data_IF_188435526902
#
_entry.id   IF_188435526902
#
_cell.length_a   1.000
_cell.length_b   1.000
_cell.length_c   1.000
_cell.angle_alpha   90.00
_cell.angle_beta   90.00
_cell.angle_gamma   90.00
#
_symmetry.space_group_name_H-M   'P 1'
#
loop_
_entity.id
_entity.type
_entity.pdbx_description
1 polymer ?
#
# COMPACT_ATOMS: atom_id res chain seq x y z
N UNK A 1 18.35 11.37 -11.87
CA UNK A 1 17.17 10.87 -10.63
C UNK A 1 16.53 9.64 -11.39
N UNK A 2 16.17 8.50 -11.00
CA UNK A 2 15.29 7.66 -11.52
C UNK A 2 14.00 7.38 -10.44
N UNK A 3 12.91 7.65 -10.76
CA UNK A 3 11.54 7.46 -10.16
C UNK A 3 10.94 6.16 -10.55
N UNK A 4 10.35 5.26 -10.03
CA UNK A 4 9.51 4.47 -10.10
C UNK A 4 8.04 5.03 -9.27
N UNK A 5 7.18 4.64 -10.48
CA UNK A 5 5.82 4.91 -9.57
C UNK A 5 4.99 3.56 -9.27
N UNK A 6 4.33 2.96 -8.22
CA UNK A 6 3.66 1.74 -8.22
C UNK A 6 1.98 2.36 -7.80
N UNK A 7 0.88 1.70 -7.87
CA UNK A 7 -0.09 1.92 -7.69
C UNK A 7 -1.08 0.77 -7.77
N UNK A 8 -2.03 1.14 -6.98
CA UNK A 8 -2.92 0.10 -7.00
C UNK A 8 -2.33 -1.30 -6.77
N UNK A 9 -1.93 -1.92 -5.75
CA UNK A 9 -1.40 -3.41 -5.99
C UNK A 9 -2.75 -4.20 -5.31
N UNK A 10 -3.49 -3.60 -4.39
CA UNK A 10 -4.46 -4.41 -3.77
C UNK A 10 -4.54 -6.09 -3.13
N UNK A 11 -3.49 -5.99 -2.36
CA UNK A 11 -2.81 -7.37 -1.72
C UNK A 11 -3.57 -7.35 -0.36
N UNK A 12 -3.58 -8.45 0.09
CA UNK A 12 -4.35 -9.22 1.25
C UNK A 12 -4.06 -10.74 1.60
N UNK A 13 -3.87 -11.11 2.21
CA UNK A 13 -3.87 -12.96 2.93
C UNK A 13 -4.93 -13.35 2.87
N UNK A 14 -6.14 -12.50 3.05
CA UNK A 14 -7.51 -13.35 2.88
C UNK A 14 -7.90 -12.85 1.05
N UNK A 15 -8.07 -12.34 0.55
CA UNK A 15 -8.12 -12.10 -0.81
C UNK A 15 -7.26 -12.26 -1.91
N UNK A 16 -6.66 -13.17 -2.28
CA UNK A 16 -5.02 -12.98 -2.59
C UNK A 16 -5.08 -13.01 -4.05
N UNK A 17 -6.10 -12.87 -4.95
CA UNK A 17 -5.73 -12.46 -6.76
C UNK A 17 -4.82 -11.73 -7.18
N UNK A 18 -4.55 -10.74 -6.79
CA UNK A 18 -3.30 -10.09 -7.30
C UNK A 18 -1.98 -10.31 -6.43
N UNK A 19 -2.00 -10.81 -5.71
CA UNK A 19 -0.84 -11.15 -4.51
C UNK A 19 0.57 -11.88 -5.41
N UNK A 20 -0.09 -12.22 -6.56
CA UNK A 20 1.12 -13.43 -6.99
C UNK A 20 1.56 -12.19 -8.62
N UNK A 21 1.18 -11.02 -8.71
CA UNK A 21 1.66 -10.04 -9.30
C UNK A 21 3.26 -9.42 -8.74
N UNK A 22 3.15 -9.54 -7.10
CA UNK A 22 4.46 -8.88 -6.37
C UNK A 22 5.74 -9.33 -6.40
N UNK A 23 6.00 -10.51 -6.55
CA UNK A 23 7.32 -11.07 -6.67
C UNK A 23 8.09 -10.54 -7.82
N UNK A 24 7.82 -10.77 -8.89
CA UNK A 24 7.89 -10.20 -10.77
C UNK A 24 8.89 -8.58 -10.09
N UNK A 25 7.56 -7.53 -9.67
CA UNK A 25 7.44 -6.55 -9.50
C UNK A 25 8.52 -5.98 -9.10
N UNK A 26 8.76 -6.60 -7.59
CA UNK A 26 9.50 -6.06 -6.15
C UNK A 26 10.82 -6.76 -7.22
N UNK A 27 11.11 -7.58 -8.24
CA UNK A 27 12.16 -8.41 -8.59
C UNK A 27 12.49 -7.23 -9.39
N UNK A 28 11.73 -6.72 -10.37
CA UNK A 28 12.06 -5.76 -11.66
C UNK A 28 12.37 -4.56 -11.16
N UNK A 29 11.88 -3.57 -9.71
CA UNK A 29 11.84 -2.89 -9.19
C UNK A 29 13.12 -2.53 -8.74
N UNK A 30 13.76 -4.15 -7.83
CA UNK A 30 15.32 -4.22 -7.01
C UNK A 30 16.19 -3.69 -8.37
N UNK A 31 15.93 -4.56 -9.66
CA UNK A 31 16.82 -4.21 -10.61
C UNK A 31 16.92 -3.14 -11.58
N UNK A 32 16.09 -2.34 -11.13
CA UNK A 32 15.51 -0.97 -11.91
C UNK A 32 16.67 0.06 -11.89
N UNK A 33 17.50 0.17 -10.71
CA UNK A 33 18.44 1.10 -10.81
C UNK A 33 17.68 2.68 -10.63
N UNK A 34 16.71 2.64 -9.70
CA UNK A 34 15.51 3.77 -9.62
C UNK A 34 16.57 3.59 -7.95
N UNK A 35 16.10 5.43 -8.31
CA UNK A 35 16.93 5.76 -6.47
C UNK A 35 15.57 6.02 -5.41
N UNK A 36 14.54 5.93 -6.18
CA UNK A 36 13.34 6.48 -5.20
C UNK A 36 12.11 5.63 -5.56
N UNK A 37 11.55 5.30 -5.06
CA UNK A 37 9.95 4.00 -5.33
C UNK A 37 8.81 4.90 -4.58
N UNK A 38 7.70 5.17 -5.02
CA UNK A 38 6.52 6.15 -4.77
C UNK A 38 5.14 4.90 -5.17
N UNK A 39 4.86 4.75 -4.13
CA UNK A 39 3.33 4.01 -4.07
C UNK A 39 2.40 5.20 -4.20
N UNK A 40 2.00 5.28 -4.81
CA UNK A 40 0.11 6.16 -4.91
C UNK A 40 -1.12 5.28 -4.22
N UNK A 41 -1.17 4.63 -3.63
CA UNK A 41 -2.04 4.33 -2.69
C UNK A 41 -3.09 3.00 -3.26
N UNK A 42 -4.16 2.83 -3.06
CA UNK A 42 -4.79 1.38 -3.29
C UNK A 42 -3.67 0.17 -2.61
N UNK A 43 -3.03 0.46 -1.51
CA UNK A 43 -1.70 -0.73 -0.86
C UNK A 43 -2.62 -2.28 -0.95
N UNK A 44 -3.58 -2.28 -0.49
CA UNK A 44 -4.44 -3.40 0.22
C UNK A 44 -5.74 -3.17 -0.33
N UNK A 45 -6.59 -4.65 0.14
CA UNK A 45 -8.00 -4.75 -0.49
C UNK A 45 -8.94 -4.40 0.36
N UNK A 46 -8.48 -4.51 1.73
CA UNK A 46 -9.44 -3.65 2.62
C UNK A 46 -8.80 -3.09 3.75
N UNK A 47 -7.44 -2.44 3.83
CA UNK A 47 -6.60 -1.56 4.44
C UNK A 47 -7.92 -0.47 5.61
N UNK A 48 -8.65 -0.23 4.83
CA UNK A 48 -9.85 0.67 5.44
C UNK A 48 -10.29 0.05 6.89
N UNK A 49 -10.72 -0.90 7.10
CA UNK A 49 -11.09 -2.09 8.14
C UNK A 49 -10.36 -3.14 8.53
N UNK A 50 -9.23 -3.94 7.95
CA UNK A 50 -8.34 -5.18 8.58
C UNK A 50 -6.97 -4.41 8.59
N UNK A 51 -6.69 -4.94 9.48
CA UNK A 51 -4.75 -4.51 10.30
C UNK A 51 -4.83 -5.63 9.13
N UNK A 52 -4.84 -7.04 9.58
CA UNK A 52 -3.87 -7.82 8.81
C UNK A 52 -3.58 -7.52 7.13
N UNK A 53 -4.96 -6.76 6.57
CA UNK A 53 -4.43 -6.27 5.38
C UNK A 53 -3.29 -5.45 5.15
N UNK A 54 -3.20 -4.67 5.97
CA UNK A 54 -1.99 -3.31 6.06
C UNK A 54 -0.70 -4.22 6.14
N UNK A 55 -0.44 -5.15 7.25
CA UNK A 55 0.14 -5.38 8.12
C UNK A 55 1.20 -6.38 6.79
N UNK A 56 0.86 -7.09 6.28
CA UNK A 56 0.74 -8.06 4.91
C UNK A 56 1.29 -7.28 3.90
N UNK A 57 0.52 -6.49 3.25
CA UNK A 57 1.45 -5.28 2.77
C UNK A 57 2.50 -4.91 2.51
N UNK A 58 2.83 -4.76 4.03
CA UNK A 58 4.14 -3.94 4.53
C UNK A 58 5.20 -4.87 4.81
N UNK A 59 4.73 -6.10 4.65
CA UNK A 59 5.43 -7.49 4.97
C UNK A 59 6.38 -7.36 3.52
N UNK A 60 5.08 -7.52 2.29
CA UNK A 60 5.52 -7.22 0.74
C UNK A 60 6.41 -6.63 0.77
N UNK A 61 6.07 -4.80 0.65
CA UNK A 61 6.87 -3.84 0.33
C UNK A 61 8.33 -3.62 0.69
N UNK A 62 8.38 -4.42 2.31
CA UNK A 62 9.96 -4.51 2.24
C UNK A 62 10.97 -5.14 1.93
N UNK A 63 10.57 -5.66 0.76
CA UNK A 63 11.68 -6.63 0.27
C UNK A 63 11.72 -5.81 -1.03
N UNK A 64 10.90 -4.71 -1.31
CA UNK A 64 11.92 -3.65 -2.24
C UNK A 64 13.36 -3.11 -1.48
N UNK A 65 14.46 -3.04 -1.97
CA UNK A 65 15.49 -2.51 -1.31
C UNK A 65 15.94 -1.00 -1.36
N UNK A 66 14.97 0.00 -1.94
CA UNK A 66 15.01 0.99 -2.78
C UNK A 66 14.60 1.76 -1.96
N UNK A 67 14.24 3.30 -1.61
CA UNK A 67 13.99 4.12 -0.81
C UNK A 67 12.14 4.02 -1.27
N UNK A 68 10.96 3.77 -0.37
CA UNK A 68 9.53 4.28 -1.16
C UNK A 68 9.14 4.94 0.57
N UNK A 69 8.17 5.80 -0.77
CA UNK A 69 7.22 6.81 0.17
C UNK A 69 6.07 6.04 -0.94
N UNK A 70 4.99 6.18 0.20
CA UNK A 70 3.61 5.95 0.23
C UNK A 70 2.09 6.66 0.79
N UNK A 71 1.56 6.95 -0.22
CA UNK A 71 0.13 7.87 0.21
C UNK A 71 -1.09 6.52 0.29
N UNK A 72 -2.05 7.12 1.06
CA UNK A 72 -2.80 5.82 0.86
C UNK A 72 -4.02 6.19 0.11
N UNK A 73 -4.58 5.16 -0.35
CA UNK A 73 -5.79 5.20 -1.57
C UNK A 73 -6.65 4.94 -0.82
N UNK A 74 -7.75 4.81 -1.06
CA UNK A 74 -9.14 4.76 -0.12
C UNK A 74 -9.76 3.30 0.34
N UNK A 75 -9.18 2.39 -0.79
CA UNK A 75 -9.33 0.80 -0.43
C UNK A 75 -8.27 0.89 1.25
N UNK A 76 -7.19 2.13 1.26
CA UNK A 76 -6.47 2.11 2.56
C UNK A 76 -6.90 2.70 3.93
N UNK A 77 -7.77 4.09 3.30
CA UNK A 77 -8.15 4.62 4.64
C UNK A 77 -9.61 5.19 4.72
N UNK A 78 -10.17 4.69 3.69
CA UNK A 78 -11.96 4.94 3.51
C UNK A 78 -12.06 5.70 2.23
N UNK A 79 -13.15 5.96 2.10
CA UNK A 79 -13.54 6.58 1.06
C UNK A 79 -14.73 7.99 1.30
N UNK A 80 -15.43 8.86 0.23
CA UNK A 80 -16.01 10.12 0.86
C UNK A 80 -17.15 10.19 1.77
N UNK A 81 -17.64 10.99 2.43
CA UNK A 81 -18.11 10.70 3.46
C UNK A 81 -19.59 10.62 3.18
N UNK A 82 -20.12 10.14 3.90
CA UNK A 82 -21.62 9.12 3.73
C UNK A 82 -21.22 7.90 3.01
N UNK A 83 -20.43 7.70 2.86
CA UNK A 83 -20.46 5.61 2.32
C UNK A 83 -20.11 4.89 3.42
N UNK A 84 -20.45 3.50 2.85
CA UNK A 84 -19.88 2.80 4.40
C UNK A 84 -18.46 2.70 4.79
N UNK A 85 -17.68 3.27 4.26
CA UNK A 85 -16.39 3.06 4.96
C UNK A 85 -15.95 4.72 4.48
N UNK A 86 -16.14 5.68 5.24
CA UNK A 86 -15.43 7.19 5.28
C UNK A 86 -14.42 7.21 5.54
N UNK A 87 -13.99 7.64 5.20
CA UNK A 87 -12.11 8.41 5.95
C UNK A 87 -12.47 8.97 7.51
N UNK A 88 -11.95 8.51 8.53
CA UNK A 88 -12.30 8.73 9.74
C UNK A 88 -10.77 8.96 10.78
N UNK A 89 -10.88 9.51 12.06
CA UNK A 89 -10.00 9.16 12.77
C UNK A 89 -9.41 7.64 12.98
N UNK A 90 -10.18 6.83 12.78
CA UNK A 90 -9.78 5.58 13.44
C UNK A 90 -9.22 5.15 12.15
N UNK A 91 -9.65 5.26 11.06
CA UNK A 91 -9.27 4.45 9.75
C UNK A 91 -7.42 5.15 9.00
N UNK A 92 -7.60 6.39 9.79
CA UNK A 92 -6.38 6.90 9.73
C UNK A 92 -5.29 7.06 10.16
N UNK A 93 -5.90 6.55 11.70
CA UNK A 93 -5.09 6.32 12.86
C UNK A 93 -4.55 5.08 12.73
N UNK A 94 -4.77 4.01 11.90
CA UNK A 94 -4.48 2.71 11.51
C UNK A 94 -3.66 2.54 10.13
N UNK A 95 -3.55 3.32 9.48
CA UNK A 95 -2.78 3.64 8.26
C UNK A 95 -1.44 4.39 8.98
N UNK A 96 -1.11 5.51 9.89
CA UNK A 96 -0.48 6.03 10.50
C UNK A 96 0.42 5.19 11.30
N UNK A 97 -0.29 4.39 12.09
CA UNK A 97 0.93 3.17 13.10
C UNK A 97 1.09 2.24 12.25
N UNK A 98 0.63 1.60 11.36
CA UNK A 98 1.12 -0.09 10.59
C UNK A 98 1.77 -0.08 9.40
N UNK A 99 1.41 2.01 8.71
CA UNK A 99 2.01 1.87 7.11
C UNK A 99 3.32 3.66 7.53
N UNK A 100 2.91 4.41 7.89
CA UNK A 100 3.32 5.71 8.03
C UNK A 100 2.58 7.04 7.67
N UNK A 101 3.32 8.23 7.09
CA UNK A 101 2.21 9.06 7.00
C UNK A 101 1.51 9.40 6.16
N UNK A 102 0.48 10.12 6.20
CA UNK A 102 -0.66 9.95 5.51
C UNK A 102 -0.26 11.28 4.17
N UNK A 103 0.18 11.96 3.82
CA UNK A 103 0.18 12.85 2.95
C UNK A 103 0.11 12.58 1.68
#
# INVERSE_FOLDING_TARGET
>A
MKIVQITDTHFSPSIPHFNGNWQPLADWVNGSGADLVIHTGDLAVDGADKDEDLTFCMGLMQQVKIPMLIVPGNHDVGHLPGSLQPVDATRLSRWRSLVGPDY
#
